data_IF_345080439662
#
_entry.id   IF_345080439662
#
_cell.length_a   1.000
_cell.length_b   1.000
_cell.length_c   1.000
_cell.angle_alpha   90.00
_cell.angle_beta   90.00
_cell.angle_gamma   90.00
#
_symmetry.space_group_name_H-M   'P 1'
#
loop_
_entity.id
_entity.type
_entity.pdbx_description
1 polymer ?
#
# COMPACT_ATOMS: atom_id res chain seq x y z
N UNK A 1 5.61 -14.16 -11.50
CA UNK A 1 5.73 -13.75 -10.24
C UNK A 1 6.93 -13.88 -9.78
N UNK A 2 7.25 -13.47 -8.78
CA UNK A 2 8.63 -13.80 -8.11
C UNK A 2 8.23 -14.22 -6.25
N UNK A 3 8.20 -14.85 -6.05
CA UNK A 3 7.82 -15.32 -4.36
C UNK A 3 9.20 -14.70 -3.37
N UNK A 4 8.35 -14.38 -2.35
CA UNK A 4 9.22 -14.21 -1.15
C UNK A 4 8.44 -14.29 -0.03
N UNK A 5 8.84 -15.17 0.54
CA UNK A 5 8.38 -16.57 1.59
C UNK A 5 6.94 -17.03 1.41
N UNK A 6 5.98 -16.58 1.75
CA UNK A 6 4.48 -17.01 1.15
C UNK A 6 4.10 -16.12 1.28
N UNK A 7 4.38 -15.00 0.00
CA UNK A 7 3.81 -14.22 -0.84
C UNK A 7 4.30 -14.81 -2.42
N UNK A 8 3.13 -13.95 -3.20
CA UNK A 8 3.77 -14.33 -4.62
C UNK A 8 3.57 -12.54 -5.18
N UNK A 9 4.72 -12.27 -5.40
CA UNK A 9 4.88 -10.70 -5.77
C UNK A 9 4.92 -10.35 -7.27
N UNK A 10 4.07 -9.90 -7.89
CA UNK A 10 3.97 -9.77 -9.28
C UNK A 10 5.49 -9.07 -10.12
N UNK A 11 5.87 -9.64 -11.10
CA UNK A 11 6.70 -8.98 -11.62
C UNK A 11 6.34 -8.42 -13.04
N UNK A 12 5.83 -6.92 -12.86
CA UNK A 12 5.50 -6.18 -13.43
C UNK A 12 6.50 -4.32 -13.19
N UNK A 13 6.50 -3.98 -14.57
CA UNK A 13 6.96 -2.36 -14.52
C UNK A 13 6.14 -1.55 -13.93
N UNK A 14 6.38 -0.50 -13.66
CA UNK A 14 5.47 0.93 -12.96
C UNK A 14 4.90 0.83 -14.51
N UNK A 15 5.22 0.75 -15.98
CA UNK A 15 4.62 1.48 -17.08
C UNK A 15 3.23 0.59 -17.42
N UNK A 16 3.52 -0.63 -17.06
CA UNK A 16 2.35 -1.56 -17.37
C UNK A 16 1.40 -1.72 -16.26
N UNK A 17 2.00 -1.53 -14.78
CA UNK A 17 1.10 -1.29 -14.18
C UNK A 17 -0.09 -0.08 -14.23
N UNK A 18 0.44 0.63 -14.71
CA UNK A 18 -0.56 1.95 -14.90
C UNK A 18 -1.27 1.86 -16.54
N UNK A 19 -0.93 1.12 -17.16
CA UNK A 19 -1.82 0.89 -18.52
C UNK A 19 -3.00 -0.42 -18.20
N UNK A 20 -2.73 -1.52 -16.73
CA UNK A 20 -3.14 -2.64 -16.90
C UNK A 20 -4.36 -2.46 -15.56
N UNK A 21 -4.05 -1.68 -14.80
CA UNK A 21 -4.58 -1.24 -13.58
C UNK A 21 -6.24 -1.01 -13.32
N UNK A 22 -7.06 -1.36 -13.94
CA UNK A 22 -8.27 -0.87 -14.04
C UNK A 22 -9.68 -1.34 -13.05
N UNK A 23 -8.78 -2.60 -12.04
CA UNK A 23 -9.98 -2.88 -11.19
C UNK A 23 -8.98 -3.64 -10.30
N UNK A 24 -9.40 -3.48 -8.59
CA UNK A 24 -9.09 -4.65 -7.70
C UNK A 24 -8.23 -3.65 -6.64
N UNK A 25 -7.62 -4.37 -5.82
CA UNK A 25 -6.95 -3.83 -4.69
C UNK A 25 -5.63 -4.05 -5.07
N UNK A 26 -4.72 -3.09 -5.06
CA UNK A 26 -3.42 -2.84 -5.07
C UNK A 26 -2.80 -2.32 -3.56
N UNK A 27 -1.77 -3.60 -3.47
CA UNK A 27 -1.31 -3.60 -2.09
C UNK A 27 0.72 -3.92 -2.68
N UNK A 28 1.35 -2.81 -1.67
CA UNK A 28 2.62 -2.53 -1.78
C UNK A 28 3.28 -3.02 -0.74
N UNK A 29 4.07 -4.54 -1.00
CA UNK A 29 4.62 -4.94 0.47
C UNK A 29 5.88 -4.59 0.23
N UNK A 30 6.55 -4.32 1.69
CA UNK A 30 7.78 -4.37 2.06
C UNK A 30 7.89 -5.34 2.93
N UNK A 31 9.21 -5.43 3.67
CA UNK A 31 10.14 -6.32 4.67
C UNK A 31 8.92 -6.51 5.30
N UNK A 32 8.64 -5.15 6.25
CA UNK A 32 7.60 -4.91 7.20
C UNK A 32 6.74 -5.97 7.02
N UNK A 33 5.69 -6.33 5.97
CA UNK A 33 4.69 -6.47 5.19
C UNK A 33 5.10 -8.40 5.48
N UNK A 34 5.86 -8.77 5.10
CA UNK A 34 6.50 -9.75 4.83
C UNK A 34 6.67 -10.91 6.46
N UNK A 35 6.77 -9.90 7.36
CA UNK A 35 7.31 -10.86 8.91
C UNK A 35 5.49 -10.39 9.42
N UNK A 36 4.67 -9.78 8.73
CA UNK A 36 3.75 -9.74 9.77
C UNK A 36 2.92 -10.67 9.23
N UNK A 37 3.06 -10.85 7.47
CA UNK A 37 2.55 -12.12 6.79
C UNK A 37 2.49 -13.52 7.80
N UNK A 38 4.02 -13.78 8.43
CA UNK A 38 4.03 -15.01 9.02
C UNK A 38 3.63 -14.94 10.85
N UNK A 39 3.48 -14.31 10.90
CA UNK A 39 2.43 -14.17 12.37
C UNK A 39 1.11 -13.55 12.40
N UNK A 40 0.44 -13.26 11.28
CA UNK A 40 -1.10 -12.74 11.32
C UNK A 40 -1.68 -12.78 9.97
N UNK A 41 -2.17 -14.37 10.43
CA UNK A 41 -2.95 -15.43 9.47
C UNK A 41 -4.01 -14.62 9.15
N UNK A 42 -5.11 -13.84 9.94
CA UNK A 42 -5.99 -13.43 9.10
C UNK A 42 -5.55 -12.18 8.06
N UNK A 43 -4.50 -11.66 8.48
CA UNK A 43 -3.60 -10.50 7.28
C UNK A 43 -2.93 -11.22 6.56
N UNK A 44 -2.69 -12.24 6.25
CA UNK A 44 -2.16 -13.42 5.40
C UNK A 44 -3.66 -14.03 4.51
N UNK A 45 -4.56 -14.23 4.82
CA UNK A 45 -5.57 -14.44 4.17
C UNK A 45 -6.45 -13.29 3.83
N UNK A 46 -6.68 -12.33 3.97
CA UNK A 46 -7.09 -11.33 3.29
C UNK A 46 -5.87 -10.85 2.40
N UNK A 47 -4.79 -10.58 2.23
CA UNK A 47 -3.40 -10.33 1.44
C UNK A 47 -3.70 -11.27 0.28
N UNK A 48 -3.58 -12.54 0.28
CA UNK A 48 -4.18 -13.50 -0.67
C UNK A 48 -5.40 -13.42 -1.57
N UNK A 49 -6.26 -12.38 -1.36
CA UNK A 49 -7.19 -11.83 -2.24
C UNK A 49 -7.10 -10.37 -2.81
N UNK A 50 -6.24 -9.63 -2.88
CA UNK A 50 -5.72 -8.56 -3.19
C UNK A 50 -5.23 -9.31 -4.89
N UNK A 51 -5.60 -8.55 -6.11
CA UNK A 51 -5.60 -8.58 -7.40
C UNK A 51 -4.05 -8.11 -7.76
N UNK A 52 -3.68 -6.87 -6.97
CA UNK A 52 -2.22 -6.67 -7.39
C UNK A 52 -1.06 -6.75 -6.47
N UNK A 53 0.06 -7.29 -6.06
CA UNK A 53 0.43 -7.39 -5.36
C UNK A 53 2.13 -6.68 -5.68
N UNK A 54 2.56 -5.65 -6.41
CA UNK A 54 3.78 -5.10 -6.33
C UNK A 54 4.73 -4.11 -5.60
N UNK A 55 5.93 -4.68 -5.18
CA UNK A 55 6.88 -4.81 -4.96
C UNK A 55 7.24 -3.04 -5.05
N UNK A 56 7.17 -2.59 -3.21
CA UNK A 56 7.72 -1.33 -2.95
C UNK A 56 8.96 -1.07 -2.24
N UNK A 57 9.54 -2.22 -1.79
CA UNK A 57 10.86 -2.38 -1.18
C UNK A 57 12.17 -1.93 -2.44
N UNK A 58 12.76 -1.06 -2.31
CA UNK A 58 14.22 -1.33 -2.51
C UNK A 58 15.22 -2.59 -1.90
N UNK A 59 15.12 -2.98 -0.97
CA UNK A 59 15.32 -4.02 -0.43
C UNK A 59 15.05 -5.44 -1.11
N UNK A 60 14.24 -6.02 -1.42
CA UNK A 60 13.15 -6.91 -1.55
C UNK A 60 13.85 -7.13 -3.35
N UNK A 61 13.26 -5.54 -3.69
CA UNK A 61 14.08 -5.90 -5.39
C UNK A 61 15.69 -6.08 -5.54
N UNK A 62 16.20 -5.67 -4.47
CA UNK A 62 17.74 -6.13 -4.91
C UNK A 62 17.90 -7.87 -4.39
N UNK A 63 17.40 -8.02 -3.49
CA UNK A 63 17.05 -9.21 -2.94
C UNK A 63 16.58 -10.73 -4.23
N UNK A 64 15.50 -9.83 -4.72
CA UNK A 64 15.00 -11.00 -5.75
C UNK A 64 16.44 -10.76 -7.16
N UNK A 65 17.61 -10.19 -7.36
CA UNK A 65 18.81 -10.36 -8.28
C UNK A 65 18.86 -11.54 -7.96
N UNK A 66 19.05 -12.11 -6.47
CA UNK A 66 19.86 -13.71 -5.61
C UNK A 66 18.74 -14.88 -6.17
N UNK A 67 17.97 -14.61 -6.63
CA UNK A 67 16.54 -15.16 -7.49
C UNK A 67 16.81 -15.78 -8.35
N UNK A 68 16.34 -16.92 -8.74
CA UNK A 68 16.08 -17.46 -10.19
C UNK A 68 15.15 -16.42 -11.03
N UNK A 69 14.38 -15.76 -10.38
CA UNK A 69 13.55 -14.61 -11.36
C UNK A 69 13.65 -13.59 -10.51
N UNK A 70 13.69 -12.69 -11.31
CA UNK A 70 14.13 -11.24 -11.04
C UNK A 70 13.18 -10.14 -10.43
N UNK A 71 12.35 -9.33 -10.10
CA UNK A 71 11.51 -8.19 -10.10
C UNK A 71 12.33 -7.30 -11.77
N UNK A 72 11.72 -6.76 -12.53
CA UNK A 72 11.92 -5.99 -13.30
C UNK A 72 12.56 -4.36 -12.49
N UNK A 73 11.71 -3.69 -11.26
CA UNK A 73 11.98 -2.89 -10.40
C UNK A 73 11.25 -2.66 -9.22
N UNK A 74 11.42 -1.89 -8.48
CA UNK A 74 11.01 -1.70 -6.80
C UNK A 74 9.93 -0.59 -7.20
N UNK A 75 8.23 -0.54 -6.98
CA UNK A 75 7.36 0.31 -7.32
C UNK A 75 6.87 1.20 -6.16
N UNK A 76 7.51 1.81 -5.23
CA UNK A 76 7.06 2.21 -4.11
C UNK A 76 5.63 3.46 -4.35
N UNK A 77 4.95 2.73 -3.14
CA UNK A 77 3.66 3.09 -3.23
C UNK A 77 3.94 4.75 -3.65
N UNK A 78 4.11 5.76 -2.98
CA UNK A 78 3.86 7.53 -3.30
C UNK A 78 4.20 7.62 -4.11
N UNK A 79 5.43 6.92 -5.07
CA UNK A 79 5.97 7.46 -6.42
C UNK A 79 4.80 7.11 -7.72
N UNK A 80 4.73 5.53 -7.53
CA UNK A 80 3.23 4.92 -7.96
C UNK A 80 2.01 5.74 -8.23
N UNK A 81 1.66 6.37 -6.84
CA UNK A 81 0.83 7.17 -6.73
C UNK A 81 0.44 8.72 -7.62
N UNK A 82 1.78 9.46 -7.68
CA UNK A 82 2.17 10.44 -8.09
C UNK A 82 1.88 10.15 -10.06
N UNK A 83 2.66 8.90 -10.35
CA UNK A 83 2.42 8.71 -11.70
C UNK A 83 0.83 8.04 -12.04
N UNK A 84 0.65 7.66 -11.43
CA UNK A 84 -0.81 7.31 -11.71
C UNK A 84 -1.88 8.79 -11.62
N UNK A 85 -2.34 9.63 -11.32
CA UNK A 85 -2.51 10.42 -11.24
C UNK A 85 -2.10 11.73 -12.28
N UNK A 86 -1.21 11.48 -12.75
CA UNK A 86 -0.63 12.24 -13.54
C UNK A 86 -1.01 11.55 -14.85
N UNK A 87 -0.66 10.05 -14.90
CA UNK A 87 -1.14 9.28 -16.21
C UNK A 87 -2.66 9.68 -16.85
N UNK A 88 -3.39 9.95 -15.69
CA UNK A 88 -5.37 10.01 -15.55
C UNK A 88 -5.48 11.24 -15.81
N UNK A 89 -4.37 12.44 -16.00
CA UNK A 89 -4.63 13.35 -16.04
C UNK A 89 -6.54 14.25 -16.81
N UNK A 90 -5.76 13.38 -18.05
CA UNK A 90 -6.82 13.58 -18.94
C UNK A 90 -8.16 13.26 -19.21
N UNK A 91 -8.10 12.00 -18.11
CA UNK A 91 -9.14 10.95 -18.05
C UNK A 91 -9.84 11.60 -17.06
N UNK A 92 -11.34 12.18 -17.19
CA UNK A 92 -12.24 12.84 -15.99
C UNK A 92 -13.09 11.77 -16.20
N UNK A 93 -12.79 10.10 -16.07
CA UNK A 93 -13.35 9.47 -15.34
C UNK A 93 -12.94 8.98 -14.00
N UNK A 94 -11.75 9.19 -14.15
CA UNK A 94 -10.76 8.89 -13.13
C UNK A 94 -11.09 9.92 -11.90
N UNK A 95 -11.95 9.86 -10.80
CA UNK A 95 -12.00 10.23 -9.72
C UNK A 95 -11.63 9.90 -8.42
N UNK A 96 -11.22 9.98 -7.70
CA UNK A 96 -10.38 9.82 -6.21
C UNK A 96 -10.59 10.16 -5.53
N UNK A 97 -10.81 9.05 -3.99
CA UNK A 97 -11.09 9.84 -2.79
C UNK A 97 -9.29 9.40 -1.96
N UNK A 98 -9.41 10.15 -1.16
CA UNK A 98 -8.79 9.92 -0.19
C UNK A 98 -8.91 9.87 1.05
N UNK A 99 -8.50 8.78 1.71
CA UNK A 99 -9.00 8.19 3.21
C UNK A 99 -7.84 7.96 4.15
N UNK A 100 -7.63 8.86 4.92
CA UNK A 100 -6.15 7.94 5.86
C UNK A 100 -5.82 9.48 6.39
N UNK A 101 -4.19 9.63 6.86
CA UNK A 101 -3.72 10.46 7.34
C UNK A 101 -4.35 11.23 8.68
N UNK A 102 -3.25 11.80 9.18
CA UNK A 102 -3.98 13.35 10.53
C UNK A 102 -5.10 14.36 9.65
N UNK A 103 -5.62 14.92 10.77
CA UNK A 103 -6.86 15.46 10.56
C UNK A 103 -5.86 16.50 9.59
N UNK A 104 -7.04 17.04 8.17
CA UNK A 104 -6.42 18.16 7.39
C UNK A 104 -6.00 17.55 6.60
N UNK A 105 -5.02 17.03 6.72
CA UNK A 105 -3.82 16.16 6.01
C UNK A 105 -4.31 15.71 4.74
N UNK A 106 -5.19 15.06 4.82
CA UNK A 106 -5.91 14.53 3.53
C UNK A 106 -6.33 15.69 2.47
N UNK A 107 -7.35 16.62 3.12
CA UNK A 107 -7.62 17.65 2.53
C UNK A 107 -6.38 18.57 1.79
N UNK A 108 -5.64 18.77 2.20
CA UNK A 108 -4.26 19.59 1.97
C UNK A 108 -3.54 18.65 0.59
N UNK A 109 -3.55 17.25 0.83
CA UNK A 109 -3.17 16.59 -0.32
C UNK A 109 -4.52 16.67 -1.45
N UNK A 110 -5.78 16.48 -1.23
CA UNK A 110 -6.79 17.09 -2.37
C UNK A 110 -6.20 17.96 -3.05
N UNK A 111 -6.19 18.78 -2.44
CA UNK A 111 -5.67 20.95 -2.77
C UNK A 111 -4.54 20.53 -3.66
N UNK A 112 -3.70 20.16 -3.15
CA UNK A 112 -2.14 20.10 -3.85
C UNK A 112 -2.58 19.62 -5.27
N UNK A 113 -2.65 18.17 -5.04
CA UNK A 113 -3.42 17.09 -6.52
C UNK A 113 -3.77 17.77 -7.27
N UNK A 114 -5.32 18.36 -7.10
CA UNK A 114 -6.00 19.07 -8.18
C UNK A 114 -5.48 20.53 -8.59
N UNK A 115 -4.49 20.93 -8.04
CA UNK A 115 -4.08 22.22 -7.87
C UNK A 115 -2.74 21.90 -9.40
N UNK A 116 -1.95 20.97 -8.94
CA UNK A 116 -0.94 19.95 -9.76
C UNK A 116 -1.76 19.62 -11.49
N UNK A 117 -2.73 18.83 -11.19
CA UNK A 117 -3.63 18.61 -12.40
C UNK A 117 -3.88 19.54 -13.25
N UNK A 118 -4.65 21.14 -12.50
CA UNK A 118 -5.29 21.54 -13.04
C UNK A 118 -6.83 21.35 -12.97
N UNK A 119 -6.95 20.00 -12.56
CA UNK A 119 -8.73 19.77 -12.98
C UNK A 119 -8.95 18.88 -11.35
N UNK A 120 -10.31 19.13 -11.06
CA UNK A 120 -10.78 18.47 -9.88
C UNK A 120 -10.51 16.97 -10.06
N UNK A 121 -9.39 16.15 -9.85
CA UNK A 121 -9.38 14.27 -9.82
C UNK A 121 -9.08 13.64 -8.72
N UNK A 122 -9.09 14.73 -7.50
CA UNK A 122 -9.78 13.94 -6.56
C UNK A 122 -10.44 14.63 -5.82
N UNK A 123 -12.18 13.97 -6.08
CA UNK A 123 -13.51 14.16 -5.39
C UNK A 123 -13.57 14.41 -4.39
N UNK A 124 -13.34 14.13 -3.78
CA UNK A 124 -13.14 13.78 -1.83
C UNK A 124 -11.91 13.53 -0.92
N UNK A 125 -12.07 13.78 -0.26
CA UNK A 125 -10.57 13.51 1.53
C UNK A 125 -11.38 13.43 2.83
N UNK A 126 -10.78 12.83 3.16
CA UNK A 126 -11.36 12.53 4.47
C UNK A 126 -10.18 11.47 5.42
N UNK A 127 -9.88 12.21 7.13
CA UNK A 127 -9.26 11.79 7.74
C UNK A 127 -9.49 10.82 9.12
N UNK A 128 -9.65 9.92 9.39
CA UNK A 128 -10.57 9.01 10.06
C UNK A 128 -10.15 9.15 11.73
N UNK A 129 -11.23 8.57 12.33
CA UNK A 129 -10.30 9.17 14.12
C UNK A 129 -9.55 8.14 14.36
N UNK A 130 -8.25 8.33 15.12
CA UNK A 130 -7.87 7.50 15.44
C UNK A 130 -7.73 5.83 16.15
N UNK A 131 -7.98 4.68 15.56
CA UNK A 131 -8.76 3.64 15.80
C UNK A 131 -10.17 3.38 15.55
N UNK A 132 -9.97 4.20 14.38
CA UNK A 132 -11.46 3.78 13.59
C UNK A 132 -11.69 2.19 13.22
N UNK A 133 -10.82 1.71 12.57
CA UNK A 133 -10.86 0.74 12.29
C UNK A 133 -11.78 -0.86 13.21
N UNK A 134 -11.96 -0.26 14.75
CA UNK A 134 -12.56 -0.49 15.31
C UNK A 134 -13.86 -0.41 15.82
N UNK A 135 -14.68 0.87 15.14
CA UNK A 135 -15.41 1.15 15.34
C UNK A 135 -16.45 1.11 13.96
N UNK A 136 -17.47 0.17 14.22
CA UNK A 136 -17.86 0.02 12.76
C UNK A 136 -19.04 0.72 12.27
N UNK A 137 -19.77 1.66 13.28
CA UNK A 137 -20.41 2.85 12.77
C UNK A 137 -19.84 4.06 12.10
N UNK A 138 -18.60 4.37 12.46
CA UNK A 138 -17.58 4.91 12.11
C UNK A 138 -17.35 4.48 10.42
N UNK A 139 -16.71 2.72 10.49
CA UNK A 139 -16.34 2.91 9.29
C UNK A 139 -17.50 2.40 7.97
N UNK A 140 -18.97 2.35 8.77
CA UNK A 140 -19.80 1.91 7.76
C UNK A 140 -20.19 3.56 7.35
N UNK A 141 -20.15 4.77 7.85
CA UNK A 141 -20.20 6.16 7.51
C UNK A 141 -19.19 6.30 6.44
N UNK A 142 -17.75 5.93 6.76
CA UNK A 142 -16.93 6.26 5.58
C UNK A 142 -17.11 5.76 4.70
N UNK A 143 -17.53 4.30 4.30
CA UNK A 143 -18.38 3.94 3.25
C UNK A 143 -18.79 4.73 2.15
N UNK A 144 -20.06 5.31 3.51
CA UNK A 144 -21.11 6.00 2.85
C UNK A 144 -21.01 7.03 2.05
N UNK A 145 -19.65 7.92 2.62
CA UNK A 145 -18.93 9.24 2.38
C UNK A 145 -18.32 8.97 1.38
N UNK A 146 -17.73 7.69 0.98
CA UNK A 146 -16.76 7.55 -0.09
C UNK A 146 -17.95 7.29 -1.49
N UNK A 147 -19.07 6.44 -1.05
CA UNK A 147 -20.02 6.26 -2.24
C UNK A 147 -20.52 7.29 -2.49
N UNK A 148 -21.01 8.54 -1.52
CA UNK A 148 -21.48 9.62 -1.83
C UNK A 148 -20.77 10.50 -3.00
N UNK A 149 -19.28 10.64 -2.64
CA UNK A 149 -18.07 11.36 -3.55
C UNK A 149 -18.58 10.79 -5.13
N UNK A 150 -18.99 9.83 -5.07
CA UNK A 150 -18.50 9.47 -7.35
C UNK A 150 -17.49 8.72 -7.24
N UNK A 151 -16.56 9.08 -6.29
CA UNK A 151 -14.94 8.24 -6.63
C UNK A 151 -15.09 6.43 -7.16
N UNK A 152 -14.10 6.44 -8.30
CA UNK A 152 -14.08 5.00 -8.51
C UNK A 152 -12.81 4.54 -8.49
N UNK A 153 -11.66 5.40 -7.50
CA UNK A 153 -10.70 5.22 -6.81
C UNK A 153 -10.76 5.77 -5.63
N UNK A 154 -10.06 4.58 -4.78
CA UNK A 154 -9.58 4.47 -2.96
C UNK A 154 -8.83 4.73 -2.96
N UNK A 155 -7.80 5.90 -2.22
CA UNK A 155 -6.56 5.47 -1.64
C UNK A 155 -6.93 5.31 -0.28
N UNK A 156 -6.31 4.40 0.27
CA UNK A 156 -6.60 4.21 1.44
C UNK A 156 -5.00 4.40 2.22
N UNK A 157 -4.75 5.40 3.09
CA UNK A 157 -3.02 5.65 4.07
C UNK A 157 -3.36 5.49 5.37
N UNK A 158 -3.55 4.79 5.79
CA UNK A 158 -3.90 4.94 7.35
C UNK A 158 -2.98 3.78 7.74
N UNK A 159 -1.91 2.67 7.18
CA UNK A 159 -0.80 2.15 7.04
C UNK A 159 -1.15 0.46 7.41
N UNK A 160 -0.36 0.05 7.62
CA UNK A 160 -0.44 -1.93 7.26
C UNK A 160 -0.61 -2.31 8.56
N UNK A 161 -1.69 -3.38 9.14
CA UNK A 161 -2.34 -4.17 8.06
C UNK A 161 -3.38 -3.55 8.37
N UNK A 162 -4.00 -2.44 9.37
CA UNK A 162 -4.99 -1.68 9.11
C UNK A 162 -5.90 -1.68 7.70
N UNK A 163 -4.87 -0.66 6.84
CA UNK A 163 -5.73 -0.02 5.38
C UNK A 163 -6.23 -1.48 4.78
N UNK A 164 -5.28 -2.67 4.75
CA UNK A 164 -5.59 -4.39 4.16
C UNK A 164 -6.77 -4.02 4.84
N UNK A 165 -7.07 -4.51 5.83
CA UNK A 165 -7.66 -5.07 6.63
C UNK A 165 -9.22 -4.65 6.41
N UNK A 166 -9.63 -3.14 6.71
CA UNK A 166 -10.48 -2.33 6.04
C UNK A 166 -10.78 -2.64 4.92
N UNK A 167 -9.69 -2.09 3.61
CA UNK A 167 -10.22 -2.45 2.60
C UNK A 167 -11.37 -3.72 2.04
N UNK A 168 -10.58 -4.86 3.07
CA UNK A 168 -10.60 -6.32 2.17
C UNK A 168 -12.28 -6.23 3.05
N UNK A 169 -12.16 -6.05 3.94
CA UNK A 169 -13.69 -5.90 4.97
C UNK A 169 -14.98 -4.93 4.07
N UNK A 170 -14.17 -3.96 3.85
CA UNK A 170 -15.68 -3.07 3.31
C UNK A 170 -15.77 -2.89 1.72
N UNK A 171 -14.61 -3.76 0.93
CA UNK A 171 -14.80 -3.24 -0.35
C UNK A 171 -15.88 -3.63 -0.85
N UNK A 172 -16.33 -4.31 -0.29
CA UNK A 172 -17.97 -5.35 -1.65
C UNK A 172 -19.10 -3.71 -0.82
N UNK A 173 -18.68 -3.04 0.06
CA UNK A 173 -19.99 -1.74 0.67
C UNK A 173 -19.87 -0.90 -0.18
N UNK A 174 -18.40 -0.67 -1.20
CA UNK A 174 -18.39 0.23 -2.16
C UNK A 174 -18.47 0.04 -3.57
N UNK A 175 -19.31 -0.56 -4.16
CA UNK A 175 -20.04 -1.20 -5.58
C UNK A 175 -19.20 -0.25 -7.02
N UNK A 176 -19.53 1.12 -6.52
CA UNK A 176 -18.83 2.49 -7.56
C UNK A 176 -17.41 2.08 -7.49
N UNK A 177 -16.57 1.87 -6.70
CA UNK A 177 -15.02 1.64 -6.18
C UNK A 177 -14.50 0.52 -6.75
N UNK A 178 -13.91 1.05 -8.23
CA UNK A 178 -12.98 0.05 -9.30
C UNK A 178 -11.94 -0.23 -8.29
N UNK A 179 -10.97 0.56 -8.19
CA UNK A 179 -9.43 0.85 -7.75
C UNK A 179 -9.56 0.77 -6.20
N UNK A 180 -8.85 0.00 -5.51
CA UNK A 180 -8.34 0.25 -3.71
C UNK A 180 -7.00 0.32 -3.34
N UNK A 181 -6.31 1.08 -3.18
CA UNK A 181 -5.57 1.71 -3.39
C UNK A 181 -4.85 1.69 -1.66
N UNK A 182 -3.86 0.46 -1.32
CA UNK A 182 -3.40 0.36 0.35
C UNK A 182 -1.57 0.63 0.27
N UNK A 183 -1.71 2.64 0.35
CA UNK A 183 -0.31 2.98 0.41
C UNK A 183 0.25 3.88 1.39
N UNK A 184 -0.51 3.44 2.32
CA UNK A 184 0.41 4.02 3.63
C UNK A 184 0.69 5.79 3.23
N UNK A 185 1.70 5.97 3.91
CA UNK A 185 2.26 7.17 4.39
C UNK A 185 1.98 8.37 2.62
N UNK A 186 1.28 8.01 1.86
CA UNK A 186 1.12 8.34 0.52
C UNK A 186 0.46 9.80 0.46
N UNK A 187 -0.29 9.93 1.26
CA UNK A 187 -1.24 11.18 1.62
C UNK A 187 -0.82 11.96 2.32
N UNK A 188 0.46 11.58 3.35
CA UNK A 188 1.45 12.79 4.31
C UNK A 188 2.46 13.13 2.78
N UNK A 189 2.79 12.34 1.85
CA UNK A 189 3.91 12.49 1.31
C UNK A 189 3.59 14.21 0.23
N UNK A 190 2.20 13.88 -0.49
CA UNK A 190 1.27 14.23 -1.30
C UNK A 190 1.31 15.90 -0.73
N UNK A 191 0.94 15.80 0.90
CA UNK A 191 0.65 16.50 1.69
C UNK A 191 1.77 17.94 1.79
N UNK A 192 2.83 17.14 1.14
CA UNK A 192 4.18 17.78 1.81
C UNK A 192 4.26 18.05 3.61
N UNK A 193 3.43 16.95 4.46
CA UNK A 193 3.69 17.10 5.81
C UNK A 193 4.92 15.59 5.85
N UNK A 194 5.63 14.98 5.12
CA UNK A 194 6.90 14.29 5.40
C UNK A 194 7.49 14.54 3.87
N UNK A 195 8.32 14.96 4.06
CA UNK A 195 9.75 14.90 2.91
C UNK A 195 10.17 13.98 2.43
N UNK A 196 10.13 13.66 1.17
CA UNK A 196 11.33 12.46 0.91
C UNK A 196 12.73 12.91 1.22
N UNK A 197 13.06 11.75 0.84
CA UNK A 197 14.99 11.79 0.91
C UNK A 197 15.39 12.68 -0.11
N UNK A 198 16.20 13.03 -0.11
CA UNK A 198 16.99 13.67 -1.05
C UNK A 198 17.62 12.72 -2.44
N UNK A 199 17.34 12.99 -3.35
CA UNK A 199 17.45 11.96 -4.72
C UNK A 199 19.01 11.04 -4.52
N UNK A 200 19.46 11.51 -4.09
CA UNK A 200 21.08 10.91 -3.90
C UNK A 200 20.73 9.62 -2.71
N UNK A 201 19.92 9.67 -1.72
CA UNK A 201 19.53 8.81 -1.10
C UNK A 201 18.56 7.79 -1.71
N UNK A 202 17.97 8.12 -2.40
CA UNK A 202 16.41 7.61 -3.27
C UNK A 202 17.57 6.52 -3.57
N UNK A 203 18.37 7.27 -4.71
CA UNK A 203 19.30 6.31 -5.57
C UNK A 203 20.42 5.18 -4.92
N UNK A 204 20.51 5.36 -4.06
CA UNK A 204 21.39 4.44 -3.35
C UNK A 204 20.64 3.69 -2.21
N UNK A 205 19.22 3.47 -2.67
CA UNK A 205 18.41 3.04 -1.83
C UNK A 205 18.27 2.72 -0.21
N UNK A 206 19.00 4.42 0.01
CA UNK A 206 19.27 4.94 1.23
C UNK A 206 18.05 5.55 2.07
N UNK A 207 16.84 5.65 1.45
CA UNK A 207 15.80 6.57 1.66
C UNK A 207 15.11 6.28 3.17
N UNK A 208 15.28 4.65 3.63
CA UNK A 208 14.75 4.22 4.29
C UNK A 208 15.66 4.30 6.00
N UNK A 209 16.94 5.11 5.70
CA UNK A 209 17.40 5.18 6.76
C UNK A 209 17.55 6.73 7.07
N UNK A 210 17.29 7.56 5.93
CA UNK A 210 17.03 8.95 5.81
C UNK A 210 15.68 9.22 7.00
N UNK A 211 14.70 8.39 6.64
CA UNK A 211 13.70 8.24 7.43
C UNK A 211 13.80 8.16 8.92
N UNK A 212 14.71 7.18 9.07
CA UNK A 212 14.92 6.48 10.26
C UNK A 212 15.72 7.64 11.42
N UNK A 213 16.51 8.85 10.45
CA UNK A 213 16.83 9.27 11.17
C UNK A 213 16.21 10.99 11.48
N UNK A 214 14.93 10.90 10.56
CA UNK A 214 13.41 11.98 10.88
C UNK A 214 12.84 11.41 12.10
N UNK A 215 12.68 10.10 12.34
CA UNK A 215 11.79 8.82 13.07
C UNK A 215 12.44 8.13 14.02
N UNK A 216 13.60 7.80 14.52
CA UNK A 216 14.03 7.37 14.68
C UNK A 216 13.59 6.27 16.16
N UNK A 217 12.38 6.99 16.62
CA UNK A 217 11.73 5.89 18.28
C UNK A 217 11.05 5.25 17.54
N UNK A 218 10.47 5.22 16.40
CA UNK A 218 9.33 4.41 15.37
C UNK A 218 10.01 3.20 14.84
N UNK A 219 11.15 3.88 13.88
CA UNK A 219 11.88 3.08 12.57
C UNK A 219 12.96 2.49 13.19
N UNK A 220 13.51 3.08 14.18
CA UNK A 220 14.61 2.10 14.53
C UNK A 220 14.20 0.42 15.22
N UNK A 221 13.24 0.33 16.25
CA UNK A 221 12.62 -0.58 16.48
C UNK A 221 11.97 -1.52 15.17
N UNK A 222 11.41 -0.85 14.22
CA UNK A 222 10.95 -1.75 13.20
C UNK A 222 11.85 -2.36 12.53
N UNK A 223 12.93 -1.51 11.98
CA UNK A 223 13.96 -2.01 11.60
C UNK A 223 15.44 -3.08 12.00
N UNK A 224 15.64 -2.60 13.16
CA UNK A 224 16.23 -3.82 13.91
C UNK A 224 15.50 -4.68 14.65
N UNK A 225 14.09 -4.51 14.99
CA UNK A 225 13.78 -5.50 15.94
C UNK A 225 12.67 -6.28 14.81
N UNK A 226 11.85 -5.67 14.15
CA UNK A 226 10.90 -6.58 13.70
C UNK A 226 11.50 -6.80 12.18
N UNK A 227 11.74 -6.37 11.55
CA UNK A 227 12.52 -6.72 10.05
C UNK A 227 13.56 -7.10 9.48
N UNK A 228 14.31 -7.43 10.77
CA UNK A 228 15.61 -8.52 11.20
C UNK A 228 14.78 -9.84 10.86
N UNK A 229 14.09 -10.03 11.48
CA UNK A 229 13.25 -11.00 11.34
C UNK A 229 13.10 -11.96 10.08
N UNK A 230 12.59 -11.05 8.60
CA UNK A 230 12.89 -11.10 7.67
C UNK A 230 13.90 -11.98 7.26
N UNK A 231 15.23 -11.59 7.04
CA UNK A 231 16.24 -12.93 7.16
C UNK A 231 16.45 -14.14 7.82
N UNK A 232 15.87 -14.12 9.00
CA UNK A 232 15.63 -15.41 9.58
C UNK A 232 14.26 -15.68 9.10
N UNK A 233 13.90 -15.69 8.81
CA UNK A 233 12.47 -16.64 7.84
C UNK A 233 13.23 -16.76 6.43
N UNK A 234 13.72 -15.93 5.44
CA UNK A 234 14.24 -16.09 4.42
C UNK A 234 15.52 -17.33 4.38
N UNK A 235 16.29 -17.69 5.39
CA UNK A 235 17.46 -18.16 5.41
C UNK A 235 16.71 -19.59 5.98
N UNK A 236 15.61 -19.68 6.28
CA UNK A 236 15.08 -20.99 6.29
C UNK A 236 14.61 -21.91 5.37
N UNK A 237 14.85 -23.13 4.79
CA UNK A 237 14.29 -23.95 3.84
C UNK A 237 12.57 -23.88 4.08
N UNK A 238 11.90 -23.18 2.90
CA UNK A 238 10.63 -23.41 3.12
C UNK A 238 10.16 -24.61 3.47
N UNK A 239 9.92 -24.88 4.56
CA UNK A 239 9.19 -26.20 4.92
C UNK A 239 7.81 -26.02 4.44
N UNK A 240 7.21 -26.61 3.91
CA UNK A 240 5.54 -26.42 3.40
C UNK A 240 4.58 -27.16 4.43
N UNK A 241 5.32 -27.15 5.84
CA UNK A 241 4.49 -27.85 6.27
C UNK A 241 3.47 -27.35 7.74
N UNK A 242 2.84 -25.75 7.27
CA UNK A 242 2.21 -25.49 8.16
C UNK A 242 0.80 -24.31 7.68
N UNK A 243 0.51 -24.53 6.84
CA UNK A 243 -1.21 -24.11 6.20
C UNK A 243 -1.81 -24.96 5.23
N UNK A 244 -1.33 -26.19 5.58
CA UNK A 244 -2.99 -27.06 4.73
C UNK A 244 -3.78 -26.84 5.36
N UNK A 245 -4.72 -26.34 4.99
CA UNK A 245 -5.94 -26.31 5.40
C UNK A 245 -6.74 -27.92 5.66
N UNK A 246 -7.90 -28.20 6.84
CA UNK A 246 -8.42 -29.44 6.65
C UNK A 246 -9.26 -29.70 5.48
N UNK A 247 -8.33 -30.61 4.41
CA UNK A 247 -9.62 -30.95 3.52
C UNK A 247 -10.36 -31.70 4.33
N UNK A 248 -11.72 -31.09 4.46
CA UNK A 248 -12.77 -31.89 5.00
C UNK A 248 -12.98 -32.92 3.72
N UNK A 249 -12.85 -34.37 4.01
CA UNK A 249 -13.11 -35.55 3.46
C UNK A 249 -14.62 -35.82 4.66
N UNK A 250 -15.31 -35.68 3.88
CA UNK A 250 -17.18 -36.23 3.99
C UNK A 250 -18.13 -35.29 3.93
#
# INVERSE_FOLDING_TARGET
TVRFLNVDIQSITQEELLRSLSKGTLITPNVDHLVKLQKDKEFYTLYQKAEWIICDSKILYLMSKLLKHSLPMAIPGSTFFTSFYEYHKNDFNCKIFLLGSAEGVAKKAMKYINDKVGREIVVGAHSPSYGFEKNVEECEELTRIVNASGANILLVGVGAPKQEKWIMKYRDHMPAVDIFMALGATIDFEAGVLKRAPKAWQKCGMEWFYRTLKEPKRLLKRYFVDDIQFFYYFGKPVSYTHLTLPTNRE
#
